data_IF_124920512130
#
_entry.id   IF_124920512130
#
_cell.length_a   1.000
_cell.length_b   1.000
_cell.length_c   1.000
_cell.angle_alpha   90.00
_cell.angle_beta   90.00
_cell.angle_gamma   90.00
#
_symmetry.space_group_name_H-M   'P 1'
#
loop_
_entity.id
_entity.type
_entity.pdbx_description
1 polymer ?
#
# COMPACT_ATOMS: atom_id res chain seq x y z
N UNK A 1 10.16 -58.90 -13.09
CA UNK A 1 10.57 -58.71 -13.70
C UNK A 1 10.95 -56.74 -13.55
N UNK A 2 11.53 -56.50 -13.85
CA UNK A 2 11.66 -55.18 -13.47
C UNK A 2 11.75 -54.43 -15.07
N UNK A 3 11.13 -53.48 -14.81
CA UNK A 3 11.25 -52.02 -15.56
C UNK A 3 10.51 -50.84 -15.85
N UNK A 4 9.66 -51.18 -14.94
CA UNK A 4 8.99 -49.90 -14.66
C UNK A 4 8.92 -49.17 -13.27
N UNK A 5 9.97 -48.93 -13.37
CA UNK A 5 10.48 -48.15 -12.13
C UNK A 5 11.24 -46.76 -13.02
N UNK A 6 11.18 -45.39 -12.67
CA UNK A 6 12.62 -44.07 -12.83
C UNK A 6 11.95 -43.20 -14.08
N UNK A 7 11.18 -42.65 -14.75
CA UNK A 7 10.97 -41.62 -15.24
C UNK A 7 9.83 -40.40 -14.73
N UNK A 8 10.13 -40.26 -13.27
CA UNK A 8 8.78 -39.18 -12.77
C UNK A 8 10.05 -38.34 -11.68
N UNK A 9 11.17 -37.43 -11.46
CA UNK A 9 11.45 -37.53 -10.65
C UNK A 9 12.63 -36.16 -11.29
N UNK A 10 12.11 -35.59 -12.09
CA UNK A 10 13.26 -34.81 -13.05
C UNK A 10 12.05 -33.13 -13.69
N UNK A 11 11.36 -33.27 -12.50
CA UNK A 11 10.67 -31.71 -12.85
C UNK A 11 11.51 -30.77 -12.08
N UNK A 12 12.53 -29.37 -12.84
CA UNK A 12 12.86 -28.58 -12.78
C UNK A 12 12.18 -27.02 -11.90
N UNK A 13 12.70 -27.86 -10.15
CA UNK A 13 12.19 -26.66 -9.72
C UNK A 13 12.08 -25.45 -9.59
N UNK A 14 11.90 -24.76 -10.26
CA UNK A 14 12.33 -23.30 -10.46
C UNK A 14 11.59 -22.48 -9.64
N UNK A 15 12.62 -22.47 -8.34
CA UNK A 15 12.60 -21.93 -7.41
C UNK A 15 12.77 -19.85 -7.52
N UNK A 16 12.20 -19.81 -8.36
CA UNK A 16 12.01 -18.14 -8.57
C UNK A 16 12.08 -17.37 -6.99
N UNK A 17 13.44 -17.69 -6.37
CA UNK A 17 13.47 -17.12 -5.41
C UNK A 17 14.58 -15.30 -5.86
N UNK A 18 13.32 -14.41 -6.27
CA UNK A 18 13.83 -13.36 -6.42
C UNK A 18 12.62 -12.12 -5.77
N UNK A 19 12.95 -11.93 -4.92
CA UNK A 19 12.16 -11.05 -3.91
C UNK A 19 14.15 -9.90 -3.47
N UNK A 20 14.22 -8.70 -3.94
CA UNK A 20 15.32 -8.31 -3.34
C UNK A 20 14.65 -7.44 -2.27
N UNK A 21 14.85 -8.20 -1.35
CA UNK A 21 14.13 -8.21 0.03
C UNK A 21 14.23 -6.83 0.71
N UNK A 22 14.02 -5.58 0.78
CA UNK A 22 14.22 -4.39 0.70
C UNK A 22 14.42 -4.43 2.64
N UNK A 23 15.04 -4.33 3.47
CA UNK A 23 15.19 -4.32 4.55
C UNK A 23 14.31 -3.29 5.14
N UNK A 24 12.75 -3.66 5.78
CA UNK A 24 11.85 -2.60 6.72
C UNK A 24 12.52 -1.90 7.24
N UNK A 25 12.56 -0.73 7.23
CA UNK A 25 12.69 0.63 8.08
C UNK A 25 12.94 1.92 7.73
N UNK A 26 12.50 3.11 8.22
CA UNK A 26 13.02 4.23 8.27
C UNK A 26 13.16 4.62 8.98
N UNK A 27 14.60 5.38 9.08
CA UNK A 27 14.96 6.43 10.21
C UNK A 27 15.34 7.90 10.08
N UNK A 28 15.54 8.24 11.02
CA UNK A 28 15.45 10.19 10.92
C UNK A 28 16.94 10.60 11.21
N UNK A 29 17.74 11.81 10.96
CA UNK A 29 19.08 11.97 11.56
C UNK A 29 19.04 12.34 13.07
N UNK A 30 17.90 13.31 13.26
CA UNK A 30 17.47 13.76 14.71
C UNK A 30 15.91 13.27 15.10
N UNK A 31 16.20 12.89 16.14
CA UNK A 31 14.21 12.47 16.93
C UNK A 31 14.61 13.32 17.98
N UNK A 32 13.48 13.92 18.60
CA UNK A 32 12.28 14.44 17.55
C UNK A 32 12.76 15.29 16.07
N UNK A 33 12.15 15.37 15.50
CA UNK A 33 12.28 15.81 14.02
C UNK A 33 11.60 17.36 14.02
N UNK A 34 12.13 18.47 13.77
CA UNK A 34 11.80 19.86 13.92
C UNK A 34 11.46 20.07 12.55
N UNK A 35 11.03 21.46 12.46
CA UNK A 35 10.88 22.00 11.04
C UNK A 35 12.06 22.98 10.72
N UNK A 36 12.83 23.48 11.79
CA UNK A 36 13.44 24.14 11.51
C UNK A 36 14.66 23.84 10.51
N UNK A 37 15.61 22.85 10.41
CA UNK A 37 16.33 22.09 9.63
C UNK A 37 15.90 21.23 8.75
N UNK A 38 16.76 20.93 7.78
CA UNK A 38 16.74 19.14 7.02
C UNK A 38 16.86 18.60 7.79
N UNK A 39 16.30 17.31 7.74
CA UNK A 39 16.62 16.38 7.98
C UNK A 39 16.53 14.79 7.07
N UNK A 40 18.26 14.13 7.65
CA UNK A 40 18.17 13.26 6.03
C UNK A 40 16.97 11.72 7.14
N UNK A 41 16.27 11.44 6.24
CA UNK A 41 15.31 10.50 6.12
C UNK A 41 15.93 9.23 5.20
N UNK A 42 16.65 8.60 6.50
CA UNK A 42 17.15 6.97 5.87
C UNK A 42 16.44 5.78 6.36
N UNK A 43 16.61 4.79 4.57
CA UNK A 43 16.45 3.64 4.50
C UNK A 43 17.55 2.58 4.39
N UNK A 44 17.36 1.76 4.38
CA UNK A 44 18.10 0.41 3.30
C UNK A 44 17.73 -0.40 2.92
N UNK A 45 18.53 -0.65 1.94
CA UNK A 45 18.24 -1.29 0.52
C UNK A 45 19.07 -2.57 0.16
N UNK A 46 18.07 -3.46 0.56
CA UNK A 46 19.51 -5.10 0.55
C UNK A 46 18.91 -5.70 -0.96
N UNK A 47 20.07 -5.95 -1.52
CA UNK A 47 20.04 -6.28 -3.17
C UNK A 47 20.73 -7.96 -2.90
N UNK A 48 19.24 -8.76 -2.29
CA UNK A 48 19.09 -10.32 -2.46
C UNK A 48 19.59 -11.30 -3.70
N UNK A 49 19.67 -10.31 -4.53
CA UNK A 49 19.91 -11.20 -6.46
C UNK A 49 21.56 -11.38 -6.54
N UNK A 50 21.66 -12.26 -7.13
CA UNK A 50 23.03 -12.64 -7.57
C UNK A 50 23.44 -11.35 -8.70
N UNK A 51 23.27 -10.21 -9.20
CA UNK A 51 23.71 -9.00 -9.92
C UNK A 51 23.19 -8.26 -9.49
N UNK A 52 23.94 -6.70 -9.91
CA UNK A 52 24.27 -5.38 -9.49
C UNK A 52 22.90 -4.72 -9.81
N UNK A 53 22.20 -4.00 -8.65
CA UNK A 53 20.80 -3.53 -8.81
C UNK A 53 20.52 -1.92 -8.89
N UNK A 54 20.24 -0.95 -9.77
CA UNK A 54 20.24 0.07 -9.98
C UNK A 54 18.70 0.40 -10.06
N UNK A 55 18.38 1.40 -9.16
CA UNK A 55 16.97 1.82 -8.90
C UNK A 55 17.34 3.16 -8.81
N UNK A 56 15.98 3.74 -7.93
CA UNK A 56 15.66 5.22 -7.75
C UNK A 56 14.71 5.19 -6.05
N UNK A 57 15.41 5.28 -5.15
CA UNK A 57 14.86 5.68 -3.97
C UNK A 57 13.35 7.09 -4.00
N UNK A 58 12.50 6.52 -3.76
CA UNK A 58 11.48 8.30 -3.70
C UNK A 58 11.17 8.33 -2.20
N UNK A 59 11.43 9.23 -1.93
CA UNK A 59 10.64 9.58 -0.34
C UNK A 59 9.27 10.46 -0.67
N UNK A 60 8.32 9.50 -0.30
CA UNK A 60 7.29 10.09 0.34
C UNK A 60 6.68 10.89 1.66
N UNK A 61 5.88 12.11 1.42
CA UNK A 61 5.58 12.78 2.40
C UNK A 61 4.03 13.31 2.22
N UNK A 62 3.12 12.55 3.15
CA UNK A 62 1.47 12.80 3.02
C UNK A 62 1.03 12.15 1.84
N UNK A 63 1.57 11.38 1.08
CA UNK A 63 1.16 10.70 -0.22
C UNK A 63 2.11 11.01 -1.63
N UNK A 64 2.63 12.59 -0.96
CA UNK A 64 3.54 13.23 -1.92
C UNK A 64 4.76 12.87 -2.47
N UNK A 65 4.86 12.28 -3.82
CA UNK A 65 6.48 12.22 -4.21
C UNK A 65 7.06 13.56 -4.04
N UNK A 66 8.13 13.57 -3.00
CA UNK A 66 8.84 15.12 -2.80
C UNK A 66 10.56 14.80 -3.44
N UNK A 67 11.32 13.73 -3.37
CA UNK A 67 12.48 13.45 -3.52
C UNK A 67 12.75 12.40 -4.39
N UNK A 68 13.45 12.30 -5.02
CA UNK A 68 14.00 10.87 -5.38
C UNK A 68 15.83 10.98 -5.90
N UNK A 69 16.35 9.99 -5.46
CA UNK A 69 17.35 9.55 -5.56
C UNK A 69 18.41 8.48 -6.19
N UNK A 70 19.08 8.73 -7.39
CA UNK A 70 19.47 7.42 -7.71
C UNK A 70 20.59 6.14 -6.85
N UNK A 71 20.28 4.75 -6.73
CA UNK A 71 20.87 4.26 -5.75
C UNK A 71 21.38 3.05 -6.50
N UNK A 72 22.77 3.14 -5.90
CA UNK A 72 23.39 1.60 -6.71
C UNK A 72 23.51 0.52 -5.77
N UNK A 73 23.02 -0.66 -6.22
CA UNK A 73 23.57 -1.89 -4.60
C UNK A 73 23.99 -2.83 -5.61
N UNK A 74 25.43 -3.66 -5.03
CA UNK A 74 25.98 -4.62 -5.39
C UNK A 74 25.48 -5.28 -5.12
N UNK A 75 26.17 -6.94 -5.72
CA UNK A 75 25.34 -8.17 -5.54
C UNK A 75 25.33 -8.62 -3.79
N UNK A 76 24.39 -9.07 -3.32
CA UNK A 76 24.34 -9.47 -2.11
C UNK A 76 24.55 -8.41 -1.20
N UNK A 77 24.85 -6.61 -1.31
CA UNK A 77 25.10 -5.91 -0.71
C UNK A 77 23.63 -5.10 -0.20
N UNK A 78 24.17 -4.46 1.16
CA UNK A 78 23.26 -3.55 2.12
C UNK A 78 23.71 -2.48 1.54
N UNK A 79 22.72 -1.49 1.05
CA UNK A 79 22.95 0.04 1.08
C UNK A 79 21.96 0.67 1.98
N UNK A 80 22.73 1.73 2.63
CA UNK A 80 22.48 2.90 3.44
C UNK A 80 21.37 4.10 2.25
N UNK A 81 20.43 4.26 1.98
CA UNK A 81 19.86 5.50 1.13
C UNK A 81 19.89 6.54 2.11
N UNK A 82 19.86 8.19 1.78
CA UNK A 82 19.52 8.97 3.03
C UNK A 82 19.02 10.41 2.20
N UNK A 83 17.85 10.55 2.45
CA UNK A 83 17.35 11.52 1.57
C UNK A 83 17.23 12.68 2.40
N UNK A 84 17.74 13.72 1.83
CA UNK A 84 17.14 15.16 2.83
C UNK A 84 16.48 15.36 2.60
N UNK A 85 14.88 15.85 3.53
CA UNK A 85 14.00 16.88 3.34
C UNK A 85 13.74 17.50 4.72
N UNK A 86 13.07 19.02 4.49
CA UNK A 86 12.74 19.82 4.99
C UNK A 86 11.36 19.67 5.40
N UNK A 87 10.86 19.09 6.33
CA UNK A 87 9.27 19.12 6.82
C UNK A 87 9.16 20.37 7.55
N UNK A 88 7.30 20.82 7.88
CA UNK A 88 6.84 21.57 8.10
C UNK A 88 6.41 20.92 9.27
N UNK A 89 5.71 22.14 10.38
CA UNK A 89 5.39 21.57 11.67
C UNK A 89 3.75 20.70 11.66
N UNK A 90 3.84 19.59 12.49
CA UNK A 90 2.68 19.18 12.43
C UNK A 90 2.82 17.20 12.21
N UNK A 91 1.62 16.69 11.87
CA UNK A 91 1.70 15.29 11.84
C UNK A 91 2.23 14.79 10.16
N UNK A 92 2.93 14.18 9.74
CA UNK A 92 3.45 13.48 8.95
C UNK A 92 3.26 12.08 8.91
N UNK A 93 2.69 12.01 7.32
CA UNK A 93 3.29 10.38 6.98
C UNK A 93 4.16 9.94 5.94
N UNK A 94 5.30 9.70 6.42
CA UNK A 94 6.45 9.09 5.42
C UNK A 94 6.90 7.94 5.53
N UNK A 95 6.82 7.55 3.65
CA UNK A 95 6.99 6.67 3.50
C UNK A 95 8.56 6.34 2.45
N UNK A 96 8.73 5.55 1.87
CA UNK A 96 9.99 5.70 0.67
C UNK A 96 9.72 4.26 0.01
N UNK A 97 9.96 4.45 -0.93
CA UNK A 97 9.90 3.52 -2.05
C UNK A 97 11.17 3.42 -2.40
N UNK A 98 11.08 2.16 -3.24
CA UNK A 98 12.48 2.00 -3.82
C UNK A 98 11.61 1.11 -5.35
N UNK A 99 12.56 1.73 -6.56
CA UNK A 99 11.81 0.91 -8.25
C UNK A 99 13.11 0.87 -8.32
N UNK A 100 13.79 -0.72 -9.10
CA UNK A 100 14.62 -1.14 -9.59
C UNK A 100 13.93 -1.30 -11.03
N UNK A 101 15.25 -1.11 -12.02
CA UNK A 101 14.66 -1.06 -13.32
C UNK A 101 15.93 -2.36 -13.56
N UNK A 102 15.45 -3.66 -13.96
CA UNK A 102 16.60 -4.53 -14.27
C UNK A 102 15.88 -5.09 -15.76
N UNK A 103 16.89 -5.84 -16.86
CA UNK A 103 16.39 -5.84 -18.27
C UNK A 103 15.06 -6.07 -18.17
N UNK A 104 14.43 -6.77 -17.50
CA UNK A 104 13.52 -7.50 -17.84
C UNK A 104 12.00 -7.56 -16.92
N UNK A 105 11.99 -6.56 -15.66
CA UNK A 105 10.77 -6.34 -15.21
C UNK A 105 11.39 -4.84 -14.31
N UNK A 106 10.75 -4.43 -14.05
CA UNK A 106 10.39 -2.91 -13.38
C UNK A 106 9.52 -3.44 -11.69
N UNK A 107 10.90 -3.87 -10.81
CA UNK A 107 10.34 -3.92 -9.58
C UNK A 107 10.06 -2.97 -8.60
N UNK A 108 8.84 -2.45 -8.37
CA UNK A 108 8.56 -1.16 -7.55
C UNK A 108 7.94 -1.75 -5.99
N UNK A 109 8.98 -1.18 -4.99
CA UNK A 109 8.84 -1.72 -3.39
C UNK A 109 8.10 -0.72 -2.62
N UNK A 110 7.37 -0.94 -1.84
CA UNK A 110 6.81 -0.20 -0.64
C UNK A 110 8.03 0.03 0.21
N UNK A 111 8.08 0.58 0.89
CA UNK A 111 8.83 0.28 2.41
C UNK A 111 7.75 1.06 3.27
N UNK A 112 8.16 0.09 4.50
CA UNK A 112 7.30 0.88 5.42
C UNK A 112 7.08 2.11 6.16
N UNK A 113 5.81 2.87 5.77
CA UNK A 113 5.46 4.25 6.26
C UNK A 113 5.45 4.34 7.63
N UNK A 114 5.90 5.12 8.63
CA UNK A 114 5.88 5.53 9.59
C UNK A 114 5.34 7.29 9.76
N UNK A 115 4.55 7.46 10.92
CA UNK A 115 3.39 8.94 11.54
C UNK A 115 4.72 9.32 12.26
N UNK A 116 5.11 10.38 11.63
CA UNK A 116 5.95 11.31 12.41
C UNK A 116 5.24 12.17 13.02
N UNK A 117 5.82 13.47 14.15
CA UNK A 117 5.19 14.46 14.75
C UNK A 117 6.02 15.83 14.47
N UNK A 118 6.54 16.44 13.59
CA UNK A 118 7.58 17.25 13.65
C UNK A 118 7.08 18.59 14.28
N UNK A 119 7.86 19.25 15.77
CA UNK A 119 7.91 20.47 16.22
C UNK A 119 8.32 21.15 15.51
N UNK A 120 7.49 22.16 15.91
CA UNK A 120 7.42 23.67 15.91
C UNK A 120 8.77 23.95 16.45
N UNK A 121 10.31 24.56 15.71
CA UNK A 121 11.18 25.19 16.30
C UNK A 121 11.03 26.93 16.31
N UNK A 122 10.38 27.29 17.50
CA UNK A 122 10.40 28.88 17.64
C UNK A 122 11.10 29.59 17.48
N UNK A 123 12.38 29.33 18.34
CA UNK A 123 13.84 30.18 18.32
C UNK A 123 14.86 29.64 17.16
N UNK A 124 14.99 28.91 16.72
CA UNK A 124 15.79 28.45 15.72
C UNK A 124 16.75 27.44 16.26
N UNK A 125 16.91 27.53 17.03
CA UNK A 125 18.58 26.35 17.43
C UNK A 125 18.79 25.06 17.53
N UNK A 126 17.08 24.36 16.63
CA UNK A 126 16.91 22.84 16.19
C UNK A 126 17.20 22.48 17.47
N UNK A 127 16.27 22.43 18.70
CA UNK A 127 15.91 21.92 20.11
C UNK A 127 14.66 21.85 19.83
N UNK A 128 13.82 20.80 20.43
CA UNK A 128 12.87 21.11 20.76
C UNK A 128 12.45 22.13 22.17
N UNK A 129 11.33 23.14 21.92
CA UNK A 129 11.40 24.44 23.08
C UNK A 129 10.56 23.56 23.78
N UNK A 130 10.90 23.85 24.92
CA UNK A 130 10.20 23.38 26.08
C UNK A 130 9.08 24.14 26.80
N UNK A 131 8.62 25.18 25.88
CA UNK A 131 7.70 26.14 26.27
C UNK A 131 6.51 26.05 26.55
N UNK A 132 6.19 25.14 27.63
CA UNK A 132 5.11 25.34 28.41
C UNK A 132 5.40 25.28 29.55
N UNK A 133 6.46 25.11 30.41
CA UNK A 133 6.37 25.95 31.77
C UNK A 133 7.40 27.13 32.25
N UNK A 134 6.91 28.15 32.29
CA UNK A 134 7.27 29.11 33.40
C UNK A 134 7.27 30.98 32.88
N UNK A 135 5.68 31.52 32.56
CA UNK A 135 5.71 32.12 33.85
C UNK A 135 4.56 32.80 34.39
N UNK A 136 4.57 32.70 35.51
CA UNK A 136 3.70 33.74 36.35
C UNK A 136 3.17 32.81 37.75
N UNK A 137 3.80 32.57 38.24
CA UNK A 137 3.64 33.35 40.16
C UNK A 137 2.06 32.37 40.59
N UNK A 138 2.36 30.91 40.43
CA UNK A 138 1.95 30.10 41.78
C UNK A 138 2.81 29.11 42.53
N UNK A 139 3.16 29.91 43.73
CA UNK A 139 4.15 28.40 44.46
C UNK A 139 3.40 27.02 45.09
N UNK A 140 2.87 26.45 43.87
CA UNK A 140 2.68 24.58 44.26
C UNK A 140 3.96 23.79 43.61
N UNK A 141 4.38 22.95 44.75
CA UNK A 141 4.85 22.10 44.13
C UNK A 141 4.77 20.76 43.16
N UNK A 142 4.01 21.29 42.17
CA UNK A 142 3.68 20.50 41.21
C UNK A 142 4.36 19.25 40.88
N UNK A 143 4.59 18.38 41.32
CA UNK A 143 5.16 16.93 41.73
C UNK A 143 4.91 16.72 40.39
N UNK A 144 6.64 15.94 39.94
CA UNK A 144 6.87 15.61 38.75
C UNK A 144 6.24 14.11 38.63
N UNK A 145 4.84 14.05 37.84
CA UNK A 145 3.93 12.81 37.42
C UNK A 145 4.61 12.15 35.85
N UNK A 146 6.13 12.21 35.58
CA UNK A 146 6.38 11.86 34.84
C UNK A 146 6.80 9.93 36.12
N UNK A 147 5.98 9.51 36.34
CA UNK A 147 5.58 8.21 36.43
C UNK A 147 4.56 7.38 36.12
N UNK A 148 4.39 6.34 35.50
CA UNK A 148 3.69 5.31 35.10
C UNK A 148 3.07 4.92 34.31
N UNK A 149 3.37 4.92 32.85
CA UNK A 149 2.59 4.79 32.10
C UNK A 149 2.71 3.02 32.12
N UNK A 150 2.76 2.32 32.46
CA UNK A 150 2.69 0.77 32.60
C UNK A 150 3.32 0.26 31.54
N UNK A 151 4.01 -0.52 30.75
CA UNK A 151 4.61 -1.49 29.77
C UNK A 151 3.64 -1.80 29.09
N UNK A 152 1.90 -2.07 29.73
CA UNK A 152 0.78 -2.50 29.64
C UNK A 152 -0.02 -1.28 28.44
N UNK A 153 0.01 -0.19 28.95
CA UNK A 153 -0.18 1.26 28.16
C UNK A 153 0.13 1.41 27.24
N UNK A 154 1.74 1.44 27.44
CA UNK A 154 2.76 1.75 25.89
C UNK A 154 2.50 0.40 24.91
N UNK A 155 2.20 -0.71 25.36
CA UNK A 155 2.03 -1.51 24.33
C UNK A 155 0.77 -1.71 23.89
N UNK A 156 -0.28 -0.99 24.46
CA UNK A 156 -2.08 -0.93 24.29
C UNK A 156 -2.23 0.64 23.16
N UNK A 157 -1.11 1.58 23.64
CA UNK A 157 -1.02 2.71 22.21
C UNK A 157 -0.33 2.14 20.72
N UNK A 158 0.77 1.09 21.12
CA UNK A 158 1.56 0.75 20.09
C UNK A 158 0.49 0.16 19.02
N UNK A 159 -0.12 -1.03 19.71
CA UNK A 159 -1.32 -1.62 19.36
C UNK A 159 -2.15 -0.96 18.20
N UNK A 160 -3.03 0.07 18.81
CA UNK A 160 -4.13 0.87 18.94
C UNK A 160 -3.41 1.77 17.16
N UNK A 161 -1.97 2.32 17.35
CA UNK A 161 -1.94 3.12 16.52
C UNK A 161 -1.17 2.28 15.16
N UNK A 162 -0.69 1.11 15.68
CA UNK A 162 -0.35 0.11 14.67
C UNK A 162 -1.78 -0.31 13.70
N UNK A 163 -2.96 -0.73 14.44
CA UNK A 163 -3.86 -0.93 14.20
C UNK A 163 -4.75 0.10 13.50
N UNK A 164 -4.81 1.55 13.66
CA UNK A 164 -5.36 2.75 13.32
C UNK A 164 -4.41 2.73 11.54
N UNK A 165 -2.98 2.59 11.55
CA UNK A 165 -1.89 2.50 10.98
C UNK A 165 -2.68 1.56 9.52
N UNK A 166 -2.62 0.45 10.22
CA UNK A 166 -3.26 -0.76 8.96
C UNK A 166 -4.66 -0.70 8.53
N UNK A 167 -5.56 -0.03 9.13
CA UNK A 167 -6.72 0.60 8.60
C UNK A 167 -6.73 1.61 7.58
N UNK A 168 -5.30 2.70 8.03
CA UNK A 168 -5.57 3.49 6.79
C UNK A 168 -4.34 3.33 5.70
N UNK A 169 -3.53 2.13 5.68
CA UNK A 169 -2.88 1.79 4.55
C UNK A 169 -3.70 0.41 3.66
N UNK A 170 -4.78 0.35 4.36
CA UNK A 170 -5.23 -0.82 3.84
C UNK A 170 -6.69 0.07 2.93
N UNK A 171 -7.21 1.12 3.91
CA UNK A 171 -8.32 2.09 2.64
C UNK A 171 -7.65 3.01 1.49
N UNK A 172 -6.44 3.28 2.13
CA UNK A 172 -5.30 4.12 0.63
C UNK A 172 -5.63 2.83 -0.57
N UNK A 173 -5.04 1.60 -0.08
CA UNK A 173 -4.52 0.66 -1.01
C UNK A 173 -5.94 0.33 -2.04
N UNK A 174 -6.90 0.43 -1.40
CA UNK A 174 -8.63 0.20 -1.94
C UNK A 174 -9.18 1.20 -2.75
N UNK A 175 -9.04 2.81 -2.19
CA UNK A 175 -9.10 3.79 -3.18
C UNK A 175 -8.13 3.95 -3.94
N UNK A 176 -7.03 3.43 -4.08
CA UNK A 176 -6.47 3.35 -5.15
C UNK A 176 -6.64 1.99 -6.57
N UNK A 177 -6.83 1.11 -5.84
CA UNK A 177 -7.24 -0.10 -6.44
C UNK A 177 -8.77 0.21 -7.13
N UNK A 178 -9.48 1.02 -6.42
CA UNK A 178 -10.70 1.21 -7.22
C UNK A 178 -10.98 2.56 -8.31
N UNK A 179 -9.84 3.49 -8.12
CA UNK A 179 -9.79 4.47 -9.13
C UNK A 179 -8.84 3.61 -10.67
N UNK A 180 -7.70 2.70 -10.15
CA UNK A 180 -7.68 1.92 -11.12
C UNK A 180 -8.21 1.45 -11.66
N UNK A 181 -9.01 0.84 -11.26
CA UNK A 181 -10.53 -0.49 -11.83
C UNK A 181 -11.54 0.76 -12.84
N UNK A 182 -11.37 2.00 -11.85
CA UNK A 182 -12.64 3.02 -13.01
C UNK A 182 -11.82 3.30 -13.96
N UNK A 183 -10.64 3.47 -14.04
CA UNK A 183 -9.94 3.80 -15.10
C UNK A 183 -10.25 2.66 -16.53
N UNK A 184 -9.69 1.41 -16.01
CA UNK A 184 -9.32 0.50 -16.91
C UNK A 184 -11.10 0.27 -17.47
N UNK A 185 -12.24 0.45 -16.43
CA UNK A 185 -13.28 0.00 -17.57
C UNK A 185 -14.11 0.95 -18.40
N UNK A 186 -13.81 2.62 -17.85
CA UNK A 186 -13.57 3.49 -18.92
C UNK A 186 -12.95 3.12 -19.95
N UNK A 187 -12.10 2.78 -20.22
CA UNK A 187 -10.95 2.51 -21.55
C UNK A 187 -11.72 1.02 -22.06
N UNK A 188 -11.94 0.31 -21.25
CA UNK A 188 -12.30 -0.67 -22.06
C UNK A 188 -14.22 -0.47 -22.49
N UNK A 189 -15.15 0.25 -21.99
CA UNK A 189 -16.11 0.64 -22.78
C UNK A 189 -15.78 1.54 -23.95
N UNK A 190 -14.83 2.61 -23.81
CA UNK A 190 -14.36 3.07 -25.02
C UNK A 190 -14.24 2.11 -26.37
N UNK A 191 -12.80 1.43 -25.79
CA UNK A 191 -12.85 0.16 -27.39
C UNK A 191 -14.08 -0.83 -27.30
N UNK A 192 -14.57 -0.85 -26.09
CA UNK A 192 -15.93 -1.93 -26.92
C UNK A 192 -17.23 -0.84 -27.76
N UNK A 193 -17.37 0.35 -27.38
CA UNK A 193 -17.59 1.31 -28.00
C UNK A 193 -17.20 1.56 -29.93
N UNK A 194 -16.20 1.65 -30.06
CA UNK A 194 -15.21 1.99 -31.35
C UNK A 194 -15.46 0.63 -31.95
N UNK A 195 -15.25 -0.29 -31.69
CA UNK A 195 -15.60 -1.50 -32.29
C UNK A 195 -17.25 -1.62 -33.00
N UNK A 196 -18.35 -1.09 -31.63
CA UNK A 196 -19.28 -1.23 -32.33
C UNK A 196 -20.11 0.08 -33.21
N UNK A 197 -18.95 0.99 -33.09
CA UNK A 197 -19.17 1.98 -34.33
C UNK A 197 -18.67 1.23 -35.82
N UNK A 198 -17.38 0.64 -36.00
CA UNK A 198 -16.98 -0.14 -36.94
C UNK A 198 -17.86 -1.29 -37.08
N UNK A 199 -18.84 -2.20 -36.22
CA UNK A 199 -19.64 -3.50 -36.81
C UNK A 199 -21.11 -2.27 -37.74
N UNK A 200 -21.17 -1.01 -37.00
CA UNK A 200 -22.62 -0.68 -37.07
C UNK A 200 -22.55 -0.04 -38.95
N UNK A 201 -21.26 0.45 -39.01
CA UNK A 201 -20.71 1.14 -40.58
C UNK A 201 -20.80 0.11 -41.71
N UNK A 202 -21.18 -1.26 -41.23
CA UNK A 202 -21.21 -2.43 -42.62
C UNK A 202 -22.64 -2.67 -42.81
N UNK A 203 -23.07 -2.21 -44.24
CA UNK A 203 -23.96 -2.12 -44.62
C UNK A 203 -24.82 -3.70 -44.71
N UNK A 204 -23.77 -5.14 -44.51
CA UNK A 204 -24.25 -6.37 -44.89
C UNK A 204 -23.44 -7.26 -43.78
N UNK A 205 -24.03 -7.14 -42.20
CA UNK A 205 -23.62 -7.87 -41.04
C UNK A 205 -23.93 -9.47 -41.65
N UNK A 206 -22.73 -10.43 -41.22
CA UNK A 206 -23.15 -11.97 -41.64
C UNK A 206 -23.81 -12.36 -39.92
N UNK A 207 -24.38 -13.11 -39.76
CA UNK A 207 -25.03 -13.94 -38.97
C UNK A 207 -23.78 -13.92 -36.89
N UNK A 208 -22.42 -13.96 -37.70
CA UNK A 208 -21.13 -14.46 -36.40
C UNK A 208 -20.78 -12.72 -35.93
N UNK A 209 -20.84 -11.98 -36.96
CA UNK A 209 -20.44 -10.14 -36.76
C UNK A 209 -21.91 -9.86 -35.93
N UNK A 210 -23.20 -9.87 -36.30
CA UNK A 210 -24.42 -9.89 -35.46
C UNK A 210 -23.99 -10.36 -33.99
N UNK A 211 -23.50 -11.52 -33.69
CA UNK A 211 -23.28 -12.23 -32.45
C UNK A 211 -22.10 -11.08 -31.72
N UNK A 212 -21.03 -11.05 -32.39
CA UNK A 212 -19.96 -9.97 -31.33
C UNK A 212 -20.43 -8.41 -31.77
N UNK A 213 -21.81 -8.06 -32.03
CA UNK A 213 -22.18 -6.59 -32.35
C UNK A 213 -22.72 -7.05 -30.58
N UNK A 214 -23.74 -8.16 -30.52
CA UNK A 214 -24.28 -8.42 -29.11
C UNK A 214 -23.56 -8.20 -28.22
N UNK A 215 -22.18 -9.06 -27.96
CA UNK A 215 -20.99 -9.27 -27.27
C UNK A 215 -20.94 -7.82 -26.49
N UNK A 216 -20.69 -7.04 -27.84
CA UNK A 216 -19.98 -5.71 -27.90
C UNK A 216 -21.05 -4.74 -26.89
N UNK A 217 -22.46 -4.61 -27.22
CA UNK A 217 -23.17 -4.01 -26.56
C UNK A 217 -23.25 -4.51 -25.10
N UNK A 218 -23.21 -5.49 -24.85
CA UNK A 218 -23.28 -6.08 -23.46
C UNK A 218 -21.73 -5.96 -22.81
N UNK A 219 -20.89 -5.87 -22.98
CA UNK A 219 -19.61 -5.48 -22.62
C UNK A 219 -20.00 -4.12 -22.11
N UNK A 220 -19.89 -3.26 -23.01
CA UNK A 220 -20.12 -2.02 -22.99
C UNK A 220 -20.99 -1.28 -22.15
N UNK A 221 -22.19 -1.99 -21.61
CA UNK A 221 -23.31 -1.71 -20.78
C UNK A 221 -22.87 -2.42 -19.65
N UNK A 222 -22.44 -3.50 -19.41
CA UNK A 222 -21.71 -3.71 -18.21
C UNK A 222 -20.31 -3.09 -17.54
N UNK A 223 -19.45 -2.51 -18.47
CA UNK A 223 -18.20 -1.57 -18.39
C UNK A 223 -18.52 -0.29 -17.39
N UNK A 224 -19.64 0.25 -18.20
CA UNK A 224 -20.74 1.34 -17.83
C UNK A 224 -21.04 0.90 -16.30
N UNK A 225 -21.65 0.54 -16.13
CA UNK A 225 -22.13 0.23 -14.91
C UNK A 225 -21.45 -0.02 -13.82
N UNK A 226 -20.35 -1.07 -14.09
CA UNK A 226 -19.44 -1.03 -13.33
C UNK A 226 -18.43 0.06 -13.00
N UNK A 227 -18.08 0.77 -13.63
CA UNK A 227 -17.14 2.23 -14.06
C UNK A 227 -17.96 3.33 -12.70
N UNK A 228 -19.68 3.40 -13.15
CA UNK A 228 -20.38 4.04 -12.55
C UNK A 228 -20.62 3.76 -10.94
N UNK A 229 -20.27 2.77 -10.56
CA UNK A 229 -20.11 2.31 -9.20
C UNK A 229 -18.48 2.43 -8.69
N UNK A 230 -17.61 1.99 -9.24
CA UNK A 230 -16.37 2.72 -9.36
C UNK A 230 -16.06 4.40 -8.96
N UNK A 231 -16.51 4.95 -9.70
CA UNK A 231 -16.46 6.41 -9.59
C UNK A 231 -17.02 7.24 -8.61
N UNK A 232 -18.37 6.47 -8.24
CA UNK A 232 -18.91 6.82 -6.90
C UNK A 232 -18.53 6.22 -5.82
N UNK A 233 -17.93 7.44 -5.01
CA UNK A 233 -17.68 7.00 -3.63
C UNK A 233 -18.94 6.08 -2.73
N UNK A 234 -19.64 6.53 -2.89
CA UNK A 234 -20.62 5.82 -1.50
C UNK A 234 -21.42 4.10 -2.10
N UNK A 235 -21.37 4.57 -3.81
CA UNK A 235 -21.98 3.41 -4.43
C UNK A 235 -21.30 2.69 -4.08
N UNK A 236 -19.86 2.68 -4.44
CA UNK A 236 -18.71 1.87 -4.00
C UNK A 236 -18.76 0.48 -2.88
N UNK A 237 -18.81 1.56 -1.63
CA UNK A 237 -18.91 1.30 -0.01
C UNK A 237 -20.27 0.66 0.19
N UNK A 238 -21.09 0.91 -0.20
CA UNK A 238 -22.19 0.44 -0.17
C UNK A 238 -22.26 -1.01 -1.00
N UNK A 239 -21.63 -1.38 -1.90
CA UNK A 239 -21.58 -2.58 -2.81
C UNK A 239 -20.43 -3.34 -2.25
N UNK A 240 -19.34 -2.80 -1.44
CA UNK A 240 -18.81 -3.39 -0.48
C UNK A 240 -19.39 -4.27 0.87
N UNK A 241 -19.93 -3.40 1.30
CA UNK A 241 -20.83 -3.67 2.29
C UNK A 241 -21.69 -4.63 2.25
N UNK A 242 -22.26 -4.98 1.24
CA UNK A 242 -23.03 -6.12 0.64
C UNK A 242 -22.99 -7.37 0.45
N UNK A 243 -21.57 -7.04 -0.25
CA UNK A 243 -20.38 -8.10 -0.60
C UNK A 243 -19.97 -9.10 0.78
N UNK A 244 -19.91 -8.39 1.92
CA UNK A 244 -19.08 -8.60 3.27
C UNK A 244 -19.87 -9.27 4.01
N UNK A 245 -21.26 -8.83 4.17
CA UNK A 245 -22.55 -9.05 4.71
C UNK A 245 -22.98 -10.63 3.71
N UNK A 246 -22.80 -10.57 2.36
CA UNK A 246 -23.39 -11.81 1.88
C UNK A 246 -22.24 -13.19 2.17
N UNK A 247 -20.78 -12.92 2.15
CA UNK A 247 -19.91 -14.06 2.82
C UNK A 247 -20.28 -14.29 3.80
N UNK A 248 -20.18 -13.05 5.02
CA UNK A 248 -21.04 -13.49 6.21
C UNK A 248 -22.01 -14.05 6.51
N UNK A 249 -23.00 -14.13 5.92
CA UNK A 249 -24.08 -14.56 5.50
C UNK A 249 -23.98 -15.89 5.04
N UNK A 250 -23.19 -16.54 4.13
CA UNK A 250 -22.79 -17.58 3.29
C UNK A 250 -21.73 -18.38 4.91
N UNK A 251 -20.91 -18.14 5.21
CA UNK A 251 -19.48 -19.06 6.32
C UNK A 251 -20.81 -18.95 7.83
N UNK A 252 -21.48 -17.66 7.91
CA UNK A 252 -22.70 -18.64 8.81
C UNK A 252 -23.36 -19.71 8.97
N UNK A 253 -24.52 -19.84 7.47
CA UNK A 253 -25.27 -21.05 6.75
C UNK A 253 -24.17 -22.42 7.03
N UNK A 254 -22.64 -22.27 6.44
CA UNK A 254 -21.90 -23.00 6.35
C UNK A 254 -21.54 -23.56 8.13
N UNK A 255 -21.19 -22.92 8.78
CA UNK A 255 -21.01 -23.17 10.47
C UNK A 255 -22.34 -23.43 10.96
N UNK A 256 -23.45 -22.92 10.68
CA UNK A 256 -24.54 -24.12 11.30
C UNK A 256 -24.81 -25.45 10.97
N UNK A 257 -24.87 -25.42 9.80
CA UNK A 257 -24.74 -26.44 9.05
C UNK A 257 -23.84 -27.90 9.49
N UNK A 258 -22.60 -27.28 10.29
CA UNK A 258 -21.40 -28.51 10.74
C UNK A 258 -21.76 -28.36 12.11
N UNK A 259 -22.80 -27.81 12.79
CA UNK A 259 -22.70 -28.07 14.61
C UNK A 259 -24.03 -28.69 14.04
N UNK A 260 -25.24 -28.48 13.21
CA UNK A 260 -25.95 -29.17 13.65
C UNK A 260 -26.32 -30.92 13.31
N UNK A 261 -24.73 -31.29 12.76
CA UNK A 261 -24.55 -32.33 12.36
C UNK A 261 -24.18 -33.36 13.60
N UNK A 262 -23.69 -32.76 14.90
CA UNK A 262 -23.02 -33.03 15.88
C UNK A 262 -23.88 -33.57 16.94
N UNK A 263 -25.34 -32.76 17.12
CA UNK A 263 -26.28 -33.29 18.13
C UNK A 263 -27.16 -34.33 17.45
N UNK A 264 -27.09 -34.69 16.46
CA UNK A 264 -27.90 -36.24 16.16
C UNK A 264 -27.12 -37.62 15.71
N UNK A 265 -26.00 -37.26 16.65
CA UNK A 265 -24.84 -38.54 17.56
C UNK A 265 -25.07 -39.07 18.53
#
# INVERSE_FOLDING_TARGET
>A
MNKLLLILLLLPIFASANSAGLVSGIWFETTPVTDFKEVSVYSVVHNQTDEQIQGIATLFVDGDAVVAEDVVVKRGDITRVGIPYKFSAGPHKVNMHFTANNESEVTSLELTGTIIIVVKDSDGDGIKDSDEVLDIDDSDPLVNQEEGLTNMSKQLLQKITKNKLATSTILTSINDARERGATVMRDYEEESRESLEELQNKENLTKAEEGKKREHQLAAVGASGVGAVLESDWLFYVHVLVLVLSVGHLGWKFFASRFRTVEEE
#
